data_IF_171447716579
#
_entry.id   IF_171447716579
#
_cell.length_a   1.000
_cell.length_b   1.000
_cell.length_c   1.000
_cell.angle_alpha   90.00
_cell.angle_beta   90.00
_cell.angle_gamma   90.00
#
_symmetry.space_group_name_H-M   'P 1'
#
loop_
_entity.id
_entity.type
_entity.pdbx_description
1 polymer ?
#
# COMPACT_ATOMS: atom_id res chain seq x y z
N UNK A 1 5.67 13.98 15.81
CA UNK A 1 5.54 12.75 16.73
C UNK A 1 5.99 11.63 16.13
N UNK A 2 6.76 11.02 16.63
CA UNK A 2 7.21 10.06 15.63
C UNK A 2 5.80 8.78 15.83
N UNK A 3 5.99 8.06 14.87
CA UNK A 3 4.88 6.82 14.57
C UNK A 3 5.44 5.47 14.45
N UNK A 4 7.06 5.43 14.27
CA UNK A 4 7.48 4.34 14.75
C UNK A 4 8.91 5.04 14.87
N UNK A 5 9.36 3.49 16.22
CA UNK A 5 10.85 3.91 16.46
C UNK A 5 11.51 2.10 16.47
N UNK A 6 12.34 2.75 16.16
CA UNK A 6 13.51 1.55 16.05
C UNK A 6 14.13 1.47 17.24
N UNK A 7 14.79 0.28 18.39
CA UNK A 7 15.72 0.79 19.34
C UNK A 7 16.87 -0.59 19.60
N UNK A 8 17.72 -0.17 18.94
CA UNK A 8 19.15 -1.33 19.08
C UNK A 8 18.75 -2.53 18.30
N UNK A 9 17.99 -2.49 17.49
CA UNK A 9 17.80 -3.75 16.10
C UNK A 9 18.63 -4.38 15.90
N UNK A 10 18.62 -5.80 16.16
CA UNK A 10 19.86 -7.00 15.82
C UNK A 10 18.77 -8.15 14.68
N UNK A 11 19.19 -8.25 14.13
CA UNK A 11 18.59 -9.51 13.39
C UNK A 11 19.95 -10.70 12.70
N UNK A 12 19.93 -11.85 12.90
CA UNK A 12 20.83 -12.54 12.77
C UNK A 12 20.41 -14.61 12.42
N UNK A 13 20.88 -14.79 11.23
CA UNK A 13 20.25 -16.16 10.47
C UNK A 13 21.44 -17.21 10.92
N UNK A 14 21.20 -18.03 12.29
CA UNK A 14 22.10 -18.84 12.76
C UNK A 14 23.04 -18.29 13.05
N UNK A 15 24.22 -18.20 12.24
CA UNK A 15 25.82 -17.75 12.89
C UNK A 15 26.34 -16.72 11.90
N UNK A 16 24.97 -16.45 11.31
CA UNK A 16 24.99 -14.94 9.84
C UNK A 16 24.64 -13.85 10.77
N UNK A 17 25.47 -12.93 10.95
CA UNK A 17 24.47 -11.46 11.86
C UNK A 17 24.80 -10.39 10.49
N UNK A 18 23.18 -9.81 10.20
CA UNK A 18 22.89 -9.39 9.24
C UNK A 18 23.34 -7.43 9.30
N UNK A 19 22.96 -7.50 10.92
CA UNK A 19 22.68 -5.77 11.44
C UNK A 19 22.54 -6.24 12.70
N UNK A 20 23.10 -5.06 13.29
CA UNK A 20 23.18 -4.87 14.94
C UNK A 20 22.86 -3.29 15.11
N UNK A 21 22.46 -3.14 16.27
CA UNK A 21 22.52 -2.38 16.70
C UNK A 21 21.68 -0.56 16.09
N UNK A 22 20.73 -0.91 14.74
CA UNK A 22 19.80 -0.67 14.03
C UNK A 22 18.77 0.71 14.62
N UNK A 23 18.92 1.90 14.99
CA UNK A 23 18.49 2.28 15.65
C UNK A 23 17.57 3.49 15.08
N UNK A 24 16.39 3.79 14.74
CA UNK A 24 15.74 4.73 13.96
C UNK A 24 14.54 4.92 14.29
N UNK A 25 14.08 6.33 13.82
CA UNK A 25 12.42 6.88 14.14
C UNK A 25 11.85 7.41 12.84
N UNK A 26 10.83 6.83 12.89
CA UNK A 26 9.95 7.90 11.40
C UNK A 26 8.75 8.68 12.40
N UNK A 27 9.12 9.90 11.54
CA UNK A 27 7.71 10.83 11.92
C UNK A 27 6.69 10.71 10.50
N UNK A 28 5.57 11.42 10.86
CA UNK A 28 4.44 11.52 9.60
C UNK A 28 5.15 12.39 8.83
N UNK A 29 4.73 11.95 7.62
CA UNK A 29 4.90 12.87 6.51
C UNK A 29 6.59 12.34 5.65
N UNK A 30 7.42 11.62 6.81
CA UNK A 30 8.80 11.56 6.45
C UNK A 30 8.99 10.53 4.72
N UNK A 31 9.61 10.71 4.06
CA UNK A 31 10.09 9.66 3.15
C UNK A 31 11.58 9.16 3.25
N UNK A 32 11.38 8.27 3.50
CA UNK A 32 13.10 7.87 3.45
C UNK A 32 12.89 6.80 2.42
N UNK A 33 14.57 6.71 1.98
CA UNK A 33 15.43 5.88 0.72
C UNK A 33 16.10 4.56 2.12
N UNK A 34 15.79 3.87 1.70
CA UNK A 34 16.78 2.93 2.59
C UNK A 34 17.88 2.10 1.40
N UNK A 35 18.87 2.64 1.21
CA UNK A 35 20.21 2.13 0.42
C UNK A 35 21.00 1.24 1.23
N UNK A 36 21.82 0.42 0.85
CA UNK A 36 22.85 -0.60 1.33
C UNK A 36 23.23 -1.58 0.31
N UNK A 37 24.23 -2.19 0.29
CA UNK A 37 24.87 -3.40 -0.49
C UNK A 37 23.54 -4.36 -0.65
N UNK A 38 23.61 -5.26 -1.86
CA UNK A 38 22.62 -6.54 -1.56
C UNK A 38 23.23 -7.40 -0.34
N UNK A 39 22.68 -8.07 0.08
CA UNK A 39 22.05 -8.75 1.21
C UNK A 39 22.61 -8.40 2.60
N UNK A 40 22.67 -6.82 2.60
CA UNK A 40 23.08 -6.07 4.48
C UNK A 40 21.95 -6.17 4.75
N UNK A 41 20.82 -7.06 4.61
CA UNK A 41 19.56 -7.21 5.58
C UNK A 41 18.03 -6.17 5.46
N UNK A 42 18.39 -5.21 4.03
CA UNK A 42 17.58 -4.27 3.77
C UNK A 42 16.12 -4.53 4.20
N UNK A 43 15.62 -6.09 2.93
CA UNK A 43 14.79 -6.47 3.35
C UNK A 43 14.28 -7.40 4.76
N UNK A 44 15.07 -7.77 5.54
CA UNK A 44 14.72 -7.94 6.99
C UNK A 44 14.43 -6.84 7.71
N UNK A 45 15.45 -6.00 7.42
CA UNK A 45 14.92 -4.55 8.21
C UNK A 45 13.58 -4.23 8.16
N UNK A 46 13.36 -4.19 6.52
CA UNK A 46 11.88 -3.64 6.40
C UNK A 46 10.92 -4.50 7.32
N UNK A 47 11.11 -6.05 6.85
CA UNK A 47 9.96 -6.98 7.86
C UNK A 47 10.18 -6.48 9.00
N UNK A 48 10.82 -6.50 9.83
CA UNK A 48 11.01 -6.08 11.36
C UNK A 48 10.21 -4.76 11.59
N UNK A 49 10.47 -3.70 11.09
CA UNK A 49 10.23 -2.70 10.93
C UNK A 49 8.11 -2.78 10.70
N UNK A 50 8.28 -3.50 9.34
CA UNK A 50 6.68 -3.78 9.33
C UNK A 50 6.08 -4.67 10.36
N UNK A 51 6.60 -5.27 11.39
CA UNK A 51 6.27 -6.02 12.45
C UNK A 51 5.94 -7.95 11.69
N UNK A 52 6.37 -8.27 10.48
CA UNK A 52 6.10 -9.26 10.02
C UNK A 52 7.55 -10.52 10.44
N UNK A 53 8.64 -9.57 10.99
CA UNK A 53 9.35 -10.47 11.39
C UNK A 53 9.81 -10.32 12.84
N UNK A 54 10.09 -10.59 13.81
CA UNK A 54 10.53 -10.50 15.24
C UNK A 54 12.40 -10.84 15.08
N UNK A 55 12.69 -9.15 15.57
CA UNK A 55 14.02 -8.91 15.96
C UNK A 55 14.83 -10.11 16.48
N UNK A 56 16.11 -10.29 16.28
CA UNK A 56 16.53 -11.47 17.44
C UNK A 56 17.27 -10.48 18.71
N UNK A 57 17.37 -8.49 18.31
CA UNK A 57 17.58 -8.33 19.20
C UNK A 57 16.87 -7.27 19.23
N UNK A 58 16.98 -5.71 20.50
CA UNK A 58 16.42 -4.65 20.10
C UNK A 58 14.41 -4.82 19.79
N UNK A 59 14.24 -3.80 19.57
CA UNK A 59 12.45 -3.37 19.26
C UNK A 59 11.75 -2.58 18.53
N UNK A 60 11.12 -2.69 17.96
CA UNK A 60 9.89 -1.63 17.46
C UNK A 60 8.71 -1.44 17.94
N UNK A 61 8.65 0.34 18.79
CA UNK A 61 7.37 0.86 19.35
C UNK A 61 6.97 1.41 17.88
N UNK A 62 5.45 0.55 17.87
CA UNK A 62 4.61 1.61 16.70
C UNK A 62 3.29 2.30 17.35
N UNK A 63 2.91 3.68 16.82
CA UNK A 63 1.76 4.34 17.15
C UNK A 63 0.59 3.35 16.97
N UNK A 64 -0.16 3.45 18.47
CA UNK A 64 -1.26 2.81 18.06
C UNK A 64 -2.09 2.91 17.02
N UNK A 65 -2.99 2.27 16.16
CA UNK A 65 -3.65 2.02 15.26
C UNK A 65 -2.82 2.68 13.77
N UNK A 66 -1.42 2.30 13.52
CA UNK A 66 -0.93 2.52 12.40
C UNK A 66 -1.15 2.01 11.29
N UNK A 67 -2.19 2.43 10.49
CA UNK A 67 -2.21 1.60 9.72
C UNK A 67 -0.70 1.76 8.96
N UNK A 68 -0.12 0.33 8.70
CA UNK A 68 0.68 0.01 7.48
C UNK A 68 0.64 -0.81 6.29
N UNK A 69 0.93 -0.31 5.39
CA UNK A 69 1.31 -1.05 3.96
C UNK A 69 2.70 -1.75 3.25
N UNK A 70 2.71 -2.93 2.65
CA UNK A 70 3.76 -3.04 2.93
C UNK A 70 3.79 -4.12 1.38
N UNK A 71 4.74 -3.57 0.06
CA UNK A 71 5.16 -3.89 -0.81
C UNK A 71 6.06 -5.13 -0.70
N UNK A 72 5.78 -6.20 -0.54
CA UNK A 72 6.82 -7.34 -0.71
C UNK A 72 7.70 -7.72 -2.15
N UNK A 73 8.98 -7.72 -2.13
CA UNK A 73 9.59 -8.57 -3.55
C UNK A 73 8.49 -9.71 -4.72
N UNK A 74 8.30 -10.73 -3.33
CA UNK A 74 7.37 -12.15 -3.86
C UNK A 74 6.01 -11.67 -3.41
N UNK A 75 5.32 -10.60 -4.41
CA UNK A 75 3.44 -10.68 -4.08
C UNK A 75 2.84 -12.19 -4.59
N UNK A 76 3.28 -12.89 -5.21
CA UNK A 76 2.66 -14.24 -5.65
C UNK A 76 1.88 -14.65 -4.27
N UNK A 77 2.54 -14.66 -3.32
CA UNK A 77 1.33 -16.00 -2.84
C UNK A 77 0.17 -14.94 -2.42
N UNK A 78 0.00 -13.76 -2.09
CA UNK A 78 -0.35 -12.97 -1.79
C UNK A 78 -1.84 -13.13 -2.17
N UNK A 79 -1.89 -13.50 -3.57
CA UNK A 79 -3.28 -14.07 -3.99
C UNK A 79 -3.98 -15.48 -4.67
N UNK A 80 -2.87 -16.40 -3.61
CA UNK A 80 -2.90 -17.56 -4.03
C UNK A 80 -4.13 -18.01 -3.14
N UNK A 81 -5.17 -19.00 -4.25
CA UNK A 81 -6.47 -19.19 -4.32
C UNK A 81 -7.97 -17.68 -4.41
N UNK A 82 -7.65 -16.71 -4.51
CA UNK A 82 -8.41 -15.44 -5.20
C UNK A 82 -8.77 -15.53 -6.44
N UNK A 83 -10.02 -15.70 -6.84
CA UNK A 83 -10.68 -16.25 -7.99
C UNK A 83 -10.81 -14.62 -8.50
N UNK A 84 -10.75 -13.64 -7.97
CA UNK A 84 -10.91 -12.02 -8.26
C UNK A 84 -10.17 -11.60 -9.56
N UNK A 85 -10.60 -10.72 -10.33
CA UNK A 85 -10.26 -10.36 -11.55
C UNK A 85 -9.16 -9.02 -11.28
N UNK A 86 -8.75 -8.64 -11.86
CA UNK A 86 -7.72 -7.05 -11.32
C UNK A 86 -8.77 -6.38 -11.33
N UNK A 87 -9.79 -5.63 -11.43
CA UNK A 87 -10.46 -4.70 -11.54
C UNK A 87 -11.01 -5.13 -9.76
N UNK A 88 -11.64 -6.60 -9.89
CA UNK A 88 -12.54 -7.06 -8.60
C UNK A 88 -11.95 -7.24 -7.42
N UNK A 89 -10.04 -7.59 -7.44
CA UNK A 89 -9.23 -7.19 -6.43
C UNK A 89 -8.92 -5.88 -5.96
N UNK A 90 -9.56 -4.78 -6.64
CA UNK A 90 -9.21 -2.99 -6.27
C UNK A 90 -10.57 -3.11 -5.90
N UNK A 91 -11.62 -3.58 -6.22
CA UNK A 91 -13.12 -2.99 -5.25
C UNK A 91 -13.39 -3.46 -4.05
N UNK A 92 -12.29 -4.49 -3.73
CA UNK A 92 -11.69 -5.12 -2.34
C UNK A 92 -11.63 -4.51 -1.41
N UNK A 93 -10.79 -3.29 -1.78
CA UNK A 93 -10.26 -2.00 -1.34
C UNK A 93 -11.82 -0.99 -0.58
N UNK A 94 -12.32 -1.17 -1.31
CA UNK A 94 -13.79 0.09 -1.04
C UNK A 94 -14.83 -1.08 -0.79
N UNK A 95 -14.85 -1.97 0.04
CA UNK A 95 -15.78 -2.90 0.68
C UNK A 95 -16.90 -2.37 1.07
N UNK A 96 -16.60 -1.17 1.95
CA UNK A 96 -17.56 -0.39 2.87
C UNK A 96 -18.26 0.61 1.82
N UNK A 97 -17.40 0.99 0.85
CA UNK A 97 -18.21 2.00 0.36
C UNK A 97 -19.51 1.76 -0.45
N UNK A 98 -19.12 0.16 -1.15
CA UNK A 98 -19.95 -0.58 -2.18
C UNK A 98 -21.44 -0.93 -1.06
N UNK A 99 -21.23 -1.81 -0.20
CA UNK A 99 -21.77 -1.80 0.75
C UNK A 99 -23.00 -0.53 1.03
N UNK A 100 -22.21 0.69 1.64
CA UNK A 100 -23.20 1.94 1.20
C UNK A 100 -24.20 2.06 -0.03
N UNK A 101 -23.32 1.93 -0.96
CA UNK A 101 -24.16 2.14 -2.46
C UNK A 101 -25.07 0.48 -2.51
N UNK A 102 -25.01 -0.28 -2.16
CA UNK A 102 -26.26 -1.19 -2.27
C UNK A 102 -27.26 -1.04 -1.15
N UNK A 103 -27.02 -0.53 0.04
CA UNK A 103 -28.00 0.13 0.74
C UNK A 103 -28.82 1.55 0.23
N UNK A 104 -28.33 2.50 0.06
CA UNK A 104 -28.55 3.14 -1.03
C UNK A 104 -29.60 2.68 -2.10
N UNK A 105 -29.23 2.32 -2.81
CA UNK A 105 -30.63 1.35 -4.08
C UNK A 105 -31.83 0.59 -3.30
N UNK A 106 -31.27 -0.30 -2.35
CA UNK A 106 -32.37 -0.86 -1.68
C UNK A 106 -33.59 -0.08 -0.71
N UNK A 107 -32.97 1.47 -0.42
CA UNK A 107 -33.57 2.76 -0.17
C UNK A 107 -34.68 3.34 -0.81
N UNK A 108 -33.44 3.39 -2.30
CA UNK A 108 -34.25 4.15 -3.52
C UNK A 108 -35.34 3.24 -4.10
N UNK A 109 -35.23 1.55 -3.97
CA UNK A 109 -36.59 0.77 -4.39
C UNK A 109 -37.23 0.83 -3.66
N UNK A 110 -37.04 0.73 -2.60
CA UNK A 110 -38.07 1.06 -1.12
C UNK A 110 -38.96 2.04 -1.32
N UNK A 111 -38.15 3.38 -1.62
CA UNK A 111 -38.93 4.86 -2.14
C UNK A 111 -39.48 4.23 -2.90
N UNK A 112 -39.66 3.66 -4.09
CA UNK A 112 -40.36 3.48 -5.37
C UNK A 112 -41.55 3.24 -5.33
N UNK A 113 -41.68 1.92 -4.08
CA UNK A 113 -42.64 1.09 -4.15
C UNK A 113 -43.89 1.97 -3.07
N UNK A 114 -43.06 2.28 -2.08
CA UNK A 114 -44.00 3.15 -1.07
C UNK A 114 -43.23 4.49 -0.31
N UNK A 115 -43.97 5.59 -0.93
CA UNK A 115 -43.35 6.88 -0.31
C UNK A 115 -42.72 7.27 1.12
N UNK A 116 -42.04 7.31 2.03
CA UNK A 116 -42.50 7.59 3.76
C UNK A 116 -41.47 9.22 3.44
N UNK A 117 -41.25 9.62 4.57
CA UNK A 117 -40.36 11.08 4.69
C UNK A 117 -39.16 10.17 5.52
N UNK A 118 -39.98 9.13 6.35
CA UNK A 118 -38.51 8.80 7.38
C UNK A 118 -37.75 7.96 6.05
N UNK A 119 -38.24 7.68 5.18
CA UNK A 119 -37.29 6.93 4.26
C UNK A 119 -36.52 7.77 3.19
N UNK A 120 -37.37 9.05 2.92
CA UNK A 120 -36.30 10.15 2.29
C UNK A 120 -35.09 10.62 3.59
N UNK A 121 -35.83 10.77 4.42
CA UNK A 121 -34.47 11.04 5.55
C UNK A 121 -33.54 10.12 5.61
N UNK A 122 -33.78 9.13 5.31
CA UNK A 122 -33.04 7.93 5.24
C UNK A 122 -32.04 8.09 4.37
N UNK A 123 -32.46 7.93 3.31
CA UNK A 123 -31.66 8.17 1.97
C UNK A 123 -30.95 9.04 2.07
N UNK A 124 -31.33 10.53 2.01
CA UNK A 124 -30.44 11.27 2.58
C UNK A 124 -29.29 11.56 3.35
N UNK A 125 -29.32 10.68 4.38
CA UNK A 125 -28.37 10.66 5.40
C UNK A 125 -27.37 9.57 4.97
N UNK A 126 -28.09 8.66 4.25
CA UNK A 126 -27.08 7.93 3.35
C UNK A 126 -26.21 8.03 2.31
N UNK A 127 -26.98 9.13 1.54
CA UNK A 127 -26.36 9.83 0.53
C UNK A 127 -25.30 10.82 0.81
N UNK A 128 -25.45 11.22 1.78
CA UNK A 128 -24.86 12.31 2.48
C UNK A 128 -23.39 11.88 2.74
N UNK A 129 -23.20 10.32 3.85
CA UNK A 129 -22.53 9.95 4.43
C UNK A 129 -21.29 9.50 2.86
N UNK A 130 -22.28 8.31 2.08
CA UNK A 130 -21.85 8.05 0.74
C UNK A 130 -20.28 9.31 -0.17
N UNK A 131 -21.35 10.19 -0.26
CA UNK A 131 -19.96 11.47 -0.83
C UNK A 131 -19.48 11.85 -0.26
N UNK A 132 -19.28 12.20 1.34
CA UNK A 132 -18.58 12.62 2.20
C UNK A 132 -17.02 11.45 2.17
N UNK A 133 -17.33 10.35 2.09
CA UNK A 133 -16.82 9.14 2.25
C UNK A 133 -15.70 8.87 1.06
N UNK A 134 -16.11 10.01 -0.36
CA UNK A 134 -15.72 9.46 -1.95
C UNK A 134 -16.46 8.47 -2.60
N UNK A 135 -17.73 7.73 -2.11
CA UNK A 135 -18.24 7.25 -3.18
C UNK A 135 -18.64 7.55 -4.32
N UNK A 136 -18.47 8.36 -5.10
CA UNK A 136 -18.72 8.57 -6.32
C UNK A 136 -17.15 9.20 -7.22
N UNK A 137 -16.13 8.82 -6.26
CA UNK A 137 -15.13 8.85 -7.07
C UNK A 137 -14.40 7.71 -6.83
N UNK A 138 -14.26 6.22 -6.45
CA UNK A 138 -13.47 5.58 -5.93
C UNK A 138 -13.40 4.85 -7.38
N UNK A 139 -14.21 4.72 -8.30
CA UNK A 139 -14.00 3.70 -9.48
C UNK A 139 -13.28 4.37 -10.45
N UNK A 140 -13.30 5.68 -10.20
CA UNK A 140 -12.68 6.71 -11.23
C UNK A 140 -11.02 6.33 -10.61
N UNK A 141 -10.91 6.33 -9.28
CA UNK A 141 -9.46 5.95 -8.60
C UNK A 141 -9.04 4.88 -8.97
N UNK A 142 -9.38 3.83 -9.04
CA UNK A 142 -9.01 2.23 -9.07
C UNK A 142 -8.59 2.34 -10.64
N UNK A 143 -9.25 3.13 -11.62
CA UNK A 143 -9.32 3.29 -12.66
C UNK A 143 -8.29 3.87 -13.66
N UNK A 144 -7.49 5.17 -12.62
CA UNK A 144 -6.67 5.99 -13.09
C UNK A 144 -5.43 5.20 -11.76
N UNK A 145 -5.30 4.19 -11.50
CA UNK A 145 -3.89 3.41 -10.18
C UNK A 145 -3.88 2.62 -11.21
N UNK A 146 -4.68 1.69 -12.23
CA UNK A 146 -4.70 0.58 -12.79
C UNK A 146 -4.19 1.17 -13.95
N UNK A 147 -4.69 2.30 -14.86
CA UNK A 147 -3.88 2.87 -15.85
C UNK A 147 -2.62 3.03 -15.83
N UNK A 148 -2.29 3.66 -14.68
CA UNK A 148 -1.10 4.63 -14.42
C UNK A 148 -0.18 3.26 -14.10
N UNK A 149 -0.33 1.88 -13.36
CA UNK A 149 0.37 0.55 -13.60
C UNK A 149 0.58 0.06 -14.72
N UNK A 150 0.05 0.58 -15.81
CA UNK A 150 0.19 -0.16 -17.01
C UNK A 150 -0.41 -1.30 -17.10
N UNK A 151 -1.94 -0.77 -16.85
CA UNK A 151 -2.89 -2.15 -16.82
C UNK A 151 -3.85 -1.56 -17.77
N UNK A 152 -3.85 -2.18 -19.41
CA UNK A 152 -4.71 -1.01 -20.42
C UNK A 152 -5.88 -1.67 -19.59
N UNK A 153 -7.71 -1.62 -20.30
CA UNK A 153 -8.66 -1.31 -20.17
C UNK A 153 -9.12 -3.15 -19.93
N UNK A 154 -8.55 -3.46 -21.42
CA UNK A 154 -8.63 -5.01 -21.77
C UNK A 154 -8.38 -6.46 -20.54
N UNK A 155 -7.08 -5.78 -19.81
CA UNK A 155 -6.43 -6.83 -18.91
C UNK A 155 -7.66 -6.79 -17.59
N UNK A 156 -8.28 -5.70 -17.00
CA UNK A 156 -9.28 -5.18 -15.93
C UNK A 156 -9.83 -6.88 -15.22
N UNK A 157 -10.17 -7.12 -16.45
CA UNK A 157 -11.10 -8.71 -15.87
C UNK A 157 -10.28 -9.42 -16.04
N UNK A 158 -9.19 -9.56 -16.55
CA UNK A 158 -8.18 -11.07 -16.44
C UNK A 158 -7.97 -11.27 -14.78
N UNK A 159 -8.19 -12.45 -14.87
CA UNK A 159 -8.03 -13.07 -13.37
C UNK A 159 -6.67 -13.35 -12.63
N UNK A 160 -7.14 -13.02 -11.54
CA UNK A 160 -5.30 -12.95 -11.09
C UNK A 160 -4.49 -14.16 -10.79
N UNK A 161 -5.25 -14.95 -10.94
CA UNK A 161 -4.30 -16.98 -11.45
C UNK A 161 -3.67 -16.30 -12.61
N UNK A 162 -3.96 -16.07 -13.87
CA UNK A 162 -3.24 -16.16 -15.42
C UNK A 162 -2.44 -14.81 -14.61
N UNK A 163 -2.10 -14.08 -13.87
CA UNK A 163 -1.13 -12.65 -14.64
C UNK A 163 0.10 -13.59 -14.35
N UNK A 164 1.29 -13.02 -14.23
CA UNK A 164 2.41 -13.17 -14.26
C UNK A 164 3.09 -12.42 -13.25
N UNK A 165 4.31 -12.93 -12.37
CA UNK A 165 4.72 -12.84 -11.02
C UNK A 165 4.67 -10.90 -11.29
N UNK A 166 5.29 -10.66 -12.16
CA UNK A 166 5.53 -9.07 -12.18
C UNK A 166 4.43 -8.54 -12.73
N UNK A 167 2.87 -8.67 -12.86
CA UNK A 167 1.74 -8.78 -12.92
C UNK A 167 1.27 -8.28 -11.42
N UNK A 168 1.09 -9.68 -10.97
CA UNK A 168 0.79 -9.30 -9.48
C UNK A 168 1.20 -8.80 -8.56
N UNK A 169 2.28 -8.43 -8.65
CA UNK A 169 3.21 -7.61 -7.50
C UNK A 169 3.05 -6.16 -8.55
N UNK A 170 2.41 -5.51 -9.56
CA UNK A 170 1.87 -4.19 -9.68
C UNK A 170 0.39 -4.09 -9.19
N UNK A 171 -0.28 -5.32 -9.63
CA UNK A 171 -1.75 -5.32 -8.29
C UNK A 171 -2.01 -5.27 -7.51
N UNK A 172 -0.30 -5.44 -6.64
CA UNK A 172 -0.50 -5.51 -5.10
C UNK A 172 -0.33 -3.91 -4.25
N UNK A 173 0.56 -2.99 -5.61
CA UNK A 173 1.01 -2.11 -5.78
C UNK A 173 -0.35 -1.22 -5.69
N UNK A 174 -0.78 -1.34 -6.52
CA UNK A 174 -2.18 -0.38 -6.71
C UNK A 174 -3.24 -0.61 -5.77
N UNK A 175 -3.54 -1.68 -4.95
CA UNK A 175 -3.87 -2.23 -4.11
C UNK A 175 -3.68 -1.03 -2.60
N UNK A 176 -2.66 -1.48 -2.53
CA UNK A 176 -1.63 -0.04 -1.53
C UNK A 176 -1.72 0.98 -1.60
N UNK A 177 -1.49 1.87 -2.90
CA UNK A 177 -1.95 2.68 -3.19
C UNK A 177 -3.13 3.35 -3.23
N UNK A 178 -4.06 2.26 -3.15
CA UNK A 178 -6.08 2.61 -3.33
C UNK A 178 -5.92 2.41 -1.56
N UNK A 179 -5.61 1.70 -0.79
CA UNK A 179 -5.78 1.93 0.58
C UNK A 179 -4.88 2.77 1.30
N UNK A 180 -4.14 3.77 0.84
CA UNK A 180 -3.80 4.70 1.17
C UNK A 180 -3.36 4.51 2.89
N UNK A 181 -2.32 3.77 3.19
CA UNK A 181 -2.16 3.91 4.34
C UNK A 181 -0.95 4.56 5.16
N UNK A 182 -1.14 4.81 6.65
CA UNK A 182 -0.28 5.74 7.42
C UNK A 182 1.00 5.81 7.34
N UNK A 183 1.45 4.27 7.06
CA UNK A 183 2.97 4.17 6.21
C UNK A 183 2.88 2.97 5.33
N UNK A 184 3.76 3.03 4.27
CA UNK A 184 3.42 2.38 3.35
C UNK A 184 5.16 2.29 2.60
N UNK A 185 5.41 0.73 3.04
CA UNK A 185 6.47 0.55 3.14
C UNK A 185 6.67 -0.37 1.29
N UNK A 186 7.76 0.29 0.67
CA UNK A 186 8.11 -0.42 -0.90
C UNK A 186 9.27 -0.89 -1.12
N UNK A 187 9.32 -2.07 -1.54
CA UNK A 187 10.96 -3.21 -1.51
C UNK A 187 10.60 -3.18 -3.17
N UNK A 188 11.63 -2.80 -3.80
CA UNK A 188 11.95 -2.10 -5.11
C UNK A 188 10.48 -2.20 -5.95
N UNK A 189 9.72 -1.19 -5.53
CA UNK A 189 8.60 -1.05 -6.45
C UNK A 189 8.66 -0.46 -7.65
N UNK A 190 10.07 -0.13 -8.40
CA UNK A 190 9.99 0.16 -10.20
C UNK A 190 10.20 -1.63 -10.77
N UNK A 191 10.60 -2.31 -9.91
CA UNK A 191 10.80 -3.58 -10.66
C UNK A 191 9.48 -3.75 -11.25
N UNK A 192 9.29 -4.18 -12.70
CA UNK A 192 8.25 -4.86 -13.18
C UNK A 192 7.14 -3.80 -13.85
N UNK A 193 8.03 -2.35 -13.59
CA UNK A 193 7.21 -1.23 -14.36
C UNK A 193 7.78 -0.57 -15.40
N UNK A 194 7.21 -0.45 -16.52
CA UNK A 194 7.98 0.55 -17.46
C UNK A 194 8.32 1.91 -17.05
N UNK A 195 8.72 2.81 -18.01
CA UNK A 195 8.87 3.96 -18.36
C UNK A 195 7.86 5.13 -17.21
N UNK A 196 6.74 4.74 -18.35
CA UNK A 196 5.28 5.58 -17.97
C UNK A 196 4.81 5.13 -16.78
N UNK A 197 5.11 3.80 -16.53
CA UNK A 197 4.54 3.57 -14.61
C UNK A 197 5.50 4.09 -13.70
N UNK A 198 6.74 3.96 -14.19
CA UNK A 198 8.01 4.83 -12.96
C UNK A 198 7.23 6.66 -12.97
N UNK A 199 7.45 7.08 -14.16
CA UNK A 199 7.07 8.16 -13.71
C UNK A 199 5.57 8.70 -13.31
N UNK A 200 4.48 7.41 -13.38
CA UNK A 200 3.39 7.85 -12.90
C UNK A 200 3.65 7.99 -11.19
N UNK A 201 4.42 6.49 -10.56
CA UNK A 201 4.32 6.30 -9.35
C UNK A 201 5.24 7.14 -8.76
N UNK A 202 6.03 7.66 -9.44
CA UNK A 202 7.15 8.56 -8.85
C UNK A 202 5.69 10.46 -8.69
N UNK A 203 4.67 10.01 -9.45
CA UNK A 203 3.88 11.44 -9.02
C UNK A 203 3.02 11.16 -8.25
N UNK A 204 2.89 10.03 -8.23
CA UNK A 204 1.92 9.83 -6.80
C UNK A 204 2.52 10.01 -5.71
N UNK A 205 3.76 8.74 -5.52
CA UNK A 205 4.63 9.09 -3.94
C UNK A 205 5.31 10.60 -3.65
N UNK A 206 5.35 11.50 -4.87
CA UNK A 206 5.33 12.73 -4.43
C UNK A 206 4.26 13.47 -3.97
N UNK A 207 3.07 13.33 -3.88
CA UNK A 207 1.91 13.70 -3.65
C UNK A 207 1.50 12.87 -2.18
N UNK A 208 1.83 12.00 -1.97
CA UNK A 208 1.41 10.70 -0.85
C UNK A 208 1.31 11.46 0.74
N UNK A 209 0.30 11.58 0.97
CA UNK A 209 -0.41 12.34 2.79
C UNK A 209 0.91 11.42 3.73
N UNK A 210 0.57 10.35 3.59
CA UNK A 210 1.40 9.01 4.49
C UNK A 210 2.84 9.32 4.44
N UNK A 211 3.91 8.44 5.57
CA UNK A 211 5.12 8.20 5.72
C UNK A 211 5.27 7.10 4.82
N UNK A 212 6.41 7.31 4.24
CA UNK A 212 7.11 6.33 2.87
C UNK A 212 8.37 5.62 3.40
N UNK A 213 8.33 4.40 3.44
CA UNK A 213 9.89 3.94 3.38
C UNK A 213 10.13 3.04 2.05
N UNK A 214 11.18 3.26 1.03
CA UNK A 214 11.13 3.04 -0.28
C UNK A 214 12.65 1.91 -0.12
N UNK A 215 12.73 0.98 -0.57
CA UNK A 215 14.38 0.70 -1.10
C UNK A 215 14.15 0.50 -2.77
N UNK A 216 15.26 0.53 -3.27
CA UNK A 216 14.86 1.47 -4.70
C UNK A 216 16.68 1.37 -5.38
N UNK A 217 16.89 0.26 -6.30
CA UNK A 217 18.41 0.63 -6.90
C UNK A 217 18.33 1.43 -8.33
N UNK A 218 16.89 1.88 -8.26
CA UNK A 218 17.08 3.45 -8.99
C UNK A 218 17.04 4.64 -8.21
N UNK A 219 18.07 5.36 -8.31
CA UNK A 219 18.35 6.37 -7.73
C UNK A 219 17.99 7.29 -8.30
N UNK A 220 17.60 7.93 -9.60
CA UNK A 220 16.66 8.92 -10.08
C UNK A 220 15.41 8.79 -9.17
N UNK A 221 14.62 7.97 -8.95
CA UNK A 221 13.38 7.43 -8.63
C UNK A 221 13.82 7.90 -7.14
N UNK A 222 14.36 7.42 -6.02
CA UNK A 222 15.00 7.92 -5.13
C UNK A 222 14.94 9.41 -4.94
N UNK A 223 16.07 9.96 -5.40
CA UNK A 223 16.23 11.40 -5.41
C UNK A 223 15.04 12.54 -5.63
N UNK A 224 13.97 11.86 -6.58
CA UNK A 224 12.60 12.51 -6.47
C UNK A 224 11.73 12.62 -5.36
N UNK A 225 11.52 11.24 -4.77
CA UNK A 225 10.46 10.82 -3.72
C UNK A 225 10.74 11.12 -2.55
N UNK A 226 11.80 10.58 -2.31
CA UNK A 226 12.74 10.66 -0.80
C UNK A 226 12.69 11.99 -0.57
N UNK A 227 12.84 12.43 0.74
CA UNK A 227 13.86 13.26 1.11
C UNK A 227 14.73 13.06 2.58
N UNK A 228 14.77 11.87 2.88
CA UNK A 228 15.81 11.50 4.23
C UNK A 228 16.26 9.94 3.51
N UNK A 229 17.54 10.05 3.69
CA UNK A 229 18.34 8.20 3.38
C UNK A 229 18.82 7.80 4.58
N UNK A 230 18.05 6.23 4.77
CA UNK A 230 19.11 5.64 5.90
C UNK A 230 20.11 4.89 5.10
N UNK A 231 21.30 4.33 5.38
CA UNK A 231 22.49 3.33 5.15
C UNK A 231 22.62 2.68 6.10
N UNK A 232 22.23 1.57 5.41
CA UNK A 232 22.19 0.10 5.93
C UNK A 232 24.00 -0.27 5.55
N UNK A 233 24.89 -0.59 6.55
CA UNK A 233 26.41 -0.76 6.20
C UNK A 233 26.35 -2.07 6.90
N UNK A 234 27.35 -3.47 6.58
CA UNK A 234 27.24 -4.37 6.80
C UNK A 234 28.22 -4.37 8.14
N UNK A 235 27.40 -5.44 8.82
CA UNK A 235 27.90 -5.90 10.25
C UNK A 235 29.44 -5.83 10.39
N UNK A 236 30.22 -5.06 11.09
CA UNK A 236 31.51 -5.25 11.10
C UNK A 236 32.60 -6.85 11.67
#
# INVERSE_FOLDING_TARGET
MSILTARELGHAFGAAELFHDVSVSLERRDRVGLVGPNGVGKTTLLLALAGLLEPTAGRVDRAEGLSLGYLRQEAVLTFAGRENSVYQEMLTVFAGLREQEAHMAALEATLAESYSPELLEAYGRAQEQFEREGGYQYQVEIKHVLLGLGFAADQWDTPLLHLSGGQKTRVLLGRLLLEKPALLILDEPTNHLDIAAVEWLEGTLRRWDGTLIIVSHDRYFLDRVVNRVWELAPAA
#
